data_IF_223942678619
#
_entry.id   IF_223942678619
#
_cell.length_a   1.000
_cell.length_b   1.000
_cell.length_c   1.000
_cell.angle_alpha   90.00
_cell.angle_beta   90.00
_cell.angle_gamma   90.00
#
_symmetry.space_group_name_H-M   'P 1'
#
loop_
_entity.id
_entity.type
_entity.pdbx_description
1 polymer ?
#
# COMPACT_ATOMS: atom_id res chain seq x y z
N UNK A 1 11.46 19.73 -11.70
CA UNK A 1 12.39 18.67 -11.19
C UNK A 1 14.23 18.65 -11.96
N UNK A 2 14.40 18.58 -10.89
CA UNK A 2 16.09 18.95 -10.28
C UNK A 2 16.57 17.80 -11.13
N UNK A 3 16.44 16.82 -10.95
CA UNK A 3 17.15 15.93 -12.10
C UNK A 3 16.58 15.19 -13.37
N UNK A 4 16.92 15.19 -14.45
CA UNK A 4 16.75 14.87 -15.73
C UNK A 4 15.74 13.05 -15.42
N UNK A 5 16.52 12.71 -14.75
CA UNK A 5 16.28 10.98 -14.50
C UNK A 5 14.93 10.40 -13.75
N UNK A 6 14.50 12.03 -13.31
CA UNK A 6 13.30 11.80 -12.13
C UNK A 6 12.10 11.42 -13.75
N UNK A 7 12.54 11.81 -14.36
CA UNK A 7 11.34 10.85 -15.84
C UNK A 7 11.22 9.36 -15.80
N UNK A 8 11.84 8.64 -15.14
CA UNK A 8 11.74 6.99 -15.27
C UNK A 8 10.53 6.91 -14.42
N UNK A 9 10.05 7.78 -13.58
CA UNK A 9 9.05 7.43 -12.77
C UNK A 9 7.90 7.29 -13.57
N UNK A 10 7.62 8.14 -14.88
CA UNK A 10 6.42 8.50 -14.93
C UNK A 10 5.98 7.11 -15.95
N UNK A 11 6.74 6.04 -16.51
CA UNK A 11 6.10 4.87 -16.92
C UNK A 11 5.73 3.97 -15.74
N UNK A 12 6.21 3.43 -14.50
CA UNK A 12 6.05 3.15 -13.45
C UNK A 12 4.81 3.67 -12.91
N UNK A 13 4.09 5.03 -12.89
CA UNK A 13 3.14 5.71 -12.49
C UNK A 13 1.93 5.43 -13.57
N UNK A 14 2.30 5.09 -14.61
CA UNK A 14 1.35 4.99 -15.46
C UNK A 14 1.08 3.65 -15.44
N UNK A 15 1.99 2.56 -15.66
CA UNK A 15 1.71 0.84 -15.09
C UNK A 15 0.49 0.82 -14.00
N UNK A 16 1.65 1.38 -12.96
CA UNK A 16 0.93 1.62 -11.38
C UNK A 16 -0.85 1.72 -11.27
N UNK A 17 -0.67 2.69 -12.21
CA UNK A 17 -2.34 3.01 -12.32
C UNK A 17 -3.29 2.39 -13.08
N UNK A 18 -2.72 2.04 -14.55
CA UNK A 18 -3.62 1.12 -15.03
C UNK A 18 -3.99 -0.05 -14.55
N UNK A 19 -3.17 -0.98 -13.50
CA UNK A 19 -3.45 -1.76 -12.66
C UNK A 19 -4.08 -1.83 -11.66
N UNK A 20 -4.04 -0.53 -10.90
CA UNK A 20 -4.90 0.12 -9.95
C UNK A 20 -6.34 0.10 -10.08
N UNK A 21 -6.62 0.78 -11.88
CA UNK A 21 -7.90 0.58 -12.63
C UNK A 21 -8.06 -0.64 -12.41
N UNK A 22 -7.55 -1.82 -13.06
CA UNK A 22 -8.00 -3.19 -13.09
C UNK A 22 -8.06 -4.08 -11.97
N UNK A 23 -7.15 -3.69 -10.77
CA UNK A 23 -8.03 -4.60 -9.53
C UNK A 23 -8.74 -3.86 -8.96
N UNK A 24 -9.71 -2.55 -9.23
CA UNK A 24 -10.64 -1.99 -8.78
C UNK A 24 -12.01 -3.11 -9.43
N UNK A 25 -11.66 -3.15 -11.03
CA UNK A 25 -12.51 -4.05 -11.44
C UNK A 25 -12.97 -5.17 -10.83
N UNK A 26 -11.56 -6.30 -10.56
CA UNK A 26 -11.58 -7.76 -10.03
C UNK A 26 -11.92 -7.21 -8.58
N UNK A 27 -11.76 -6.41 -8.18
CA UNK A 27 -12.77 -6.00 -6.57
C UNK A 27 -14.52 -5.82 -6.43
N UNK A 28 -14.61 -5.00 -7.57
CA UNK A 28 -16.14 -4.94 -7.58
C UNK A 28 -16.95 -6.52 -8.34
N UNK A 29 -16.16 -6.78 -9.33
CA UNK A 29 -16.41 -8.27 -9.59
C UNK A 29 -16.74 -9.08 -8.32
N UNK A 30 -15.60 -9.41 -7.48
CA UNK A 30 -15.97 -10.10 -6.33
C UNK A 30 -16.94 -9.70 -5.18
N UNK A 31 -17.13 -8.44 -5.19
CA UNK A 31 -18.49 -7.57 -4.62
C UNK A 31 -19.57 -8.12 -4.69
N UNK A 32 -19.65 -7.95 -6.02
CA UNK A 32 -20.93 -8.63 -7.02
C UNK A 32 -21.61 -9.85 -7.01
N UNK A 33 -19.98 -10.81 -6.54
CA UNK A 33 -20.48 -12.67 -6.39
C UNK A 33 -20.61 -12.53 -5.05
N UNK A 34 -20.76 -11.37 -3.93
CA UNK A 34 -21.48 -11.82 -2.75
C UNK A 34 -22.60 -11.21 -2.46
N UNK A 35 -23.33 -10.93 -3.28
CA UNK A 35 -24.90 -10.52 -3.27
C UNK A 35 -25.59 -10.71 -4.34
N UNK A 36 -24.52 -11.58 -6.08
CA UNK A 36 -25.50 -12.01 -6.87
C UNK A 36 -24.20 -13.00 -7.28
N UNK A 37 -24.19 -14.40 -6.20
CA UNK A 37 -23.38 -15.49 -6.40
C UNK A 37 -23.30 -16.39 -7.79
N UNK A 38 -24.33 -16.22 -8.58
CA UNK A 38 -23.72 -17.18 -9.74
C UNK A 38 -24.00 -16.39 -11.11
N UNK A 39 -23.48 -14.83 -10.77
CA UNK A 39 -22.82 -13.77 -12.03
C UNK A 39 -21.59 -14.06 -11.79
N UNK A 40 -21.16 -14.60 -13.32
CA UNK A 40 -19.72 -15.56 -13.51
C UNK A 40 -19.36 -16.07 -13.35
N UNK A 41 -20.46 -17.02 -12.30
CA UNK A 41 -20.05 -18.12 -11.19
C UNK A 41 -18.93 -18.98 -11.90
N UNK A 42 -19.17 -19.29 -13.37
CA UNK A 42 -18.40 -20.52 -14.52
C UNK A 42 -17.32 -20.05 -15.27
N UNK A 43 -17.57 -18.66 -15.50
CA UNK A 43 -16.64 -18.47 -16.23
C UNK A 43 -15.15 -17.54 -15.44
N UNK A 44 -15.27 -17.20 -14.35
CA UNK A 44 -14.49 -16.49 -13.08
C UNK A 44 -15.66 -16.48 -11.97
N UNK A 45 -14.57 -17.65 -11.19
CA UNK A 45 -15.30 -18.03 -9.85
C UNK A 45 -14.82 -17.36 -9.28
N UNK A 46 -15.17 -17.35 -7.70
CA UNK A 46 -15.15 -16.13 -6.71
C UNK A 46 -13.66 -15.66 -6.01
N UNK A 47 -13.15 -17.38 -5.84
CA UNK A 47 -11.62 -17.01 -5.85
C UNK A 47 -10.58 -16.99 -6.54
N UNK A 48 -11.06 -16.78 -7.98
CA UNK A 48 -10.15 -16.36 -9.23
C UNK A 48 -10.37 -14.51 -8.97
N UNK A 49 -11.42 -14.32 -8.80
CA UNK A 49 -11.64 -12.82 -8.76
C UNK A 49 -10.71 -12.27 -7.74
N UNK A 50 -10.99 -12.73 -6.26
CA UNK A 50 -10.77 -12.45 -5.23
C UNK A 50 -8.68 -12.73 -5.15
N UNK A 51 -8.29 -13.85 -5.46
CA UNK A 51 -7.09 -13.77 -6.20
C UNK A 51 -5.95 -12.46 -6.77
N UNK A 52 -7.25 -12.32 -7.96
CA UNK A 52 -6.61 -11.23 -9.21
C UNK A 52 -6.70 -10.20 -8.35
N UNK A 53 -7.92 -9.90 -7.31
CA UNK A 53 -7.77 -8.51 -6.66
C UNK A 53 -6.69 -7.81 -5.45
N UNK A 54 -6.54 -9.07 -5.00
CA UNK A 54 -5.50 -9.32 -4.30
C UNK A 54 -3.80 -9.29 -4.24
N UNK A 55 -3.61 -9.90 -5.39
CA UNK A 55 -2.40 -9.64 -6.28
C UNK A 55 -2.06 -8.75 -7.10
N UNK A 56 -3.17 -7.76 -7.55
CA UNK A 56 -3.39 -6.92 -8.47
C UNK A 56 -2.61 -5.98 -7.08
N UNK A 57 -3.44 -5.59 -6.06
CA UNK A 57 -2.91 -4.58 -5.33
C UNK A 57 -1.52 -4.77 -4.73
N UNK A 58 -0.79 -5.89 -4.67
CA UNK A 58 0.29 -6.28 -4.40
C UNK A 58 1.59 -5.50 -5.35
N UNK A 59 0.95 -5.44 -6.71
CA UNK A 59 1.79 -5.43 -7.70
C UNK A 59 1.99 -4.37 -7.96
N UNK A 60 0.62 -3.51 -7.95
CA UNK A 60 0.62 -1.99 -8.62
C UNK A 60 1.02 -0.99 -7.57
N UNK A 61 0.99 -1.71 -6.02
CA UNK A 61 2.02 -1.18 -5.33
C UNK A 61 3.33 -1.04 -5.24
N UNK A 62 3.98 -1.74 -5.56
CA UNK A 62 5.24 -2.31 -5.61
C UNK A 62 5.57 -1.80 -6.67
N UNK A 63 4.77 -1.03 -8.11
CA UNK A 63 5.09 -0.56 -8.90
C UNK A 63 5.61 0.65 -8.97
N UNK A 64 4.06 0.92 -7.87
CA UNK A 64 4.07 2.60 -7.55
C UNK A 64 5.14 3.10 -6.80
N UNK A 65 5.64 2.01 -5.29
CA UNK A 65 6.76 2.77 -4.58
C UNK A 65 8.54 2.52 -5.97
N UNK A 66 8.32 1.56 -6.44
CA UNK A 66 9.60 1.71 -7.07
C UNK A 66 9.31 3.50 -8.10
N UNK A 67 8.14 3.41 -9.16
CA UNK A 67 7.93 4.75 -9.27
C UNK A 67 8.46 5.82 -8.51
N UNK A 68 7.87 6.03 -7.28
CA UNK A 68 7.81 6.90 -6.51
C UNK A 68 9.60 6.88 -5.59
N UNK A 69 10.28 5.79 -5.98
CA UNK A 69 11.91 5.71 -5.32
C UNK A 69 12.50 6.09 -6.28
N UNK A 70 11.74 6.17 -7.38
CA UNK A 70 13.13 6.85 -9.03
C UNK A 70 12.70 8.16 -9.19
N UNK A 71 11.53 8.69 -8.95
CA UNK A 71 11.59 9.95 -8.28
C UNK A 71 12.05 10.77 -7.23
N UNK A 72 11.98 10.34 -6.25
CA UNK A 72 12.59 10.57 -4.70
C UNK A 72 14.24 10.46 -4.73
N UNK A 73 14.87 9.13 -5.41
CA UNK A 73 16.02 9.26 -4.92
C UNK A 73 17.16 10.12 -5.77
N UNK A 74 16.89 10.80 -7.17
CA UNK A 74 17.86 11.27 -7.74
C UNK A 74 18.01 12.70 -6.63
N UNK A 75 16.97 13.39 -6.36
CA UNK A 75 16.91 14.73 -5.29
C UNK A 75 17.52 14.14 -3.69
N UNK A 76 17.19 13.02 -3.45
CA UNK A 76 17.61 12.80 -1.98
C UNK A 76 19.66 12.26 -2.13
N UNK A 77 19.70 11.68 -3.36
CA UNK A 77 21.01 11.01 -3.69
C UNK A 77 22.05 12.76 -4.15
N UNK A 78 21.36 13.79 -4.66
CA UNK A 78 21.51 14.74 -5.46
C UNK A 78 23.01 13.78 -6.49
N UNK A 79 22.23 13.63 -6.88
CA UNK A 79 22.71 12.79 -8.36
C UNK A 79 21.50 11.62 -9.60
N UNK A 80 22.11 11.75 -10.94
CA UNK A 80 21.03 10.93 -11.62
C UNK A 80 21.23 9.50 -11.23
N UNK A 81 19.84 9.01 -11.59
CA UNK A 81 20.10 7.65 -11.30
C UNK A 81 20.78 6.88 -12.57
N UNK A 82 21.25 6.13 -11.40
CA UNK A 82 22.73 5.11 -12.03
C UNK A 82 22.42 4.48 -13.57
N UNK A 83 21.52 4.11 -14.00
CA UNK A 83 21.04 3.39 -15.54
C UNK A 83 19.78 3.57 -15.86
N UNK A 84 18.72 4.44 -16.34
CA UNK A 84 17.64 4.58 -17.22
C UNK A 84 17.37 3.70 -17.78
N UNK A 85 18.25 3.11 -18.16
CA UNK A 85 17.69 1.22 -19.33
C UNK A 85 17.62 0.18 -18.40
N UNK A 86 18.38 0.20 -17.09
CA UNK A 86 18.22 -0.83 -16.43
C UNK A 86 16.61 -0.68 -15.33
N UNK A 87 16.41 0.33 -14.86
CA UNK A 87 14.97 0.48 -14.67
C UNK A 87 13.86 0.90 -15.54
N UNK A 88 13.81 0.73 -17.13
CA UNK A 88 13.13 0.40 -18.10
C UNK A 88 13.17 -1.40 -18.31
N UNK A 89 14.09 -2.02 -18.16
CA UNK A 89 14.13 -3.21 -18.45
C UNK A 89 13.63 -4.33 -17.18
N UNK A 90 14.04 -3.47 -16.27
CA UNK A 90 13.40 -3.94 -14.63
C UNK A 90 11.65 -3.83 -14.84
N UNK A 91 11.16 -2.43 -15.27
CA UNK A 91 9.86 -2.41 -15.16
C UNK A 91 9.30 -3.60 -16.37
N UNK A 92 10.10 -3.70 -17.49
CA UNK A 92 9.11 -4.72 -18.48
C UNK A 92 9.33 -5.88 -17.86
N UNK A 93 10.12 -6.18 -17.58
CA UNK A 93 10.07 -7.80 -16.71
C UNK A 93 9.23 -7.86 -15.34
N UNK A 94 9.08 -6.85 -14.62
CA UNK A 94 8.42 -7.32 -13.86
C UNK A 94 6.59 -6.98 -14.28
N UNK A 95 6.68 -6.00 -14.97
CA UNK A 95 4.86 -6.00 -15.91
C UNK A 95 4.51 -7.14 -16.56
N UNK A 96 5.44 -7.96 -17.28
CA UNK A 96 5.28 -8.99 -18.43
C UNK A 96 5.13 -10.35 -16.81
N UNK A 97 5.79 -10.28 -15.88
CA UNK A 97 5.66 -11.47 -15.15
C UNK A 97 4.62 -10.98 -13.89
N UNK A 98 3.63 -9.97 -14.16
CA UNK A 98 2.29 -10.08 -13.19
C UNK A 98 1.36 -10.38 -14.15
N UNK A 99 1.67 -9.70 -15.38
CA UNK A 99 0.33 -10.26 -16.41
C UNK A 99 0.52 -11.37 -16.89
N UNK A 100 1.14 -12.09 -16.73
CA UNK A 100 1.48 -13.62 -17.04
C UNK A 100 1.07 -14.23 -15.63
N UNK A 101 0.86 -13.98 -14.06
CA UNK A 101 0.88 -14.48 -13.12
C UNK A 101 -1.09 -14.02 -13.37
N UNK A 102 -1.48 -13.14 -13.89
CA UNK A 102 -2.91 -12.86 -13.77
C UNK A 102 -3.57 -13.51 -14.86
N UNK A 103 -3.40 -14.00 -15.92
CA UNK A 103 -3.50 -14.50 -17.03
C UNK A 103 -3.38 -16.19 -16.45
N UNK A 104 -2.48 -16.92 -16.19
CA UNK A 104 -2.18 -17.81 -15.44
C UNK A 104 -3.59 -18.24 -14.57
N UNK A 105 -4.00 -17.29 -13.66
CA UNK A 105 -4.78 -17.33 -12.55
C UNK A 105 -6.28 -17.49 -13.12
N UNK A 106 -6.36 -17.33 -14.31
CA UNK A 106 -7.73 -17.70 -15.29
C UNK A 106 -7.87 -18.83 -15.49
N UNK A 107 -6.80 -19.33 -15.76
CA UNK A 107 -6.53 -20.89 -16.30
C UNK A 107 -6.23 -21.97 -15.27
N UNK A 108 -5.94 -21.25 -13.54
CA UNK A 108 -5.96 -22.29 -12.55
C UNK A 108 -4.79 -22.28 -12.21
N UNK A 109 -3.54 -21.92 -13.07
CA UNK A 109 -2.34 -22.00 -12.94
C UNK A 109 -1.63 -20.92 -11.42
N UNK A 110 -1.83 -21.41 -10.50
CA UNK A 110 -1.35 -20.91 -9.45
C UNK A 110 -0.96 -21.96 -8.12
N UNK A 111 -0.20 -21.51 -7.28
CA UNK A 111 -0.14 -22.08 -6.04
C UNK A 111 -0.78 -21.15 -5.19
N UNK A 112 -1.47 -22.25 -4.01
CA UNK A 112 -2.72 -21.72 -2.78
C UNK A 112 -2.31 -21.53 -2.03
N UNK A 113 -0.88 -20.00 -1.95
CA UNK A 113 -0.68 -19.69 -0.61
C UNK A 113 -1.33 -18.30 -1.38
N UNK A 114 -2.31 -17.41 -0.38
CA UNK A 114 -2.62 -16.43 -0.29
C UNK A 114 -1.66 -15.13 -0.36
N UNK A 115 -1.96 -14.23 -1.06
CA UNK A 115 -0.78 -13.66 -1.60
C UNK A 115 0.44 -13.55 -2.19
N UNK A 116 0.85 -15.36 -2.30
CA UNK A 116 2.30 -15.87 -3.11
C UNK A 116 1.53 -16.63 -3.90
N UNK A 117 0.55 -16.53 -4.73
CA UNK A 117 0.04 -17.18 -5.72
C UNK A 117 0.90 -17.68 -6.99
N UNK A 118 1.95 -16.95 -7.19
CA UNK A 118 2.66 -17.33 -8.43
C UNK A 118 3.06 -17.89 -8.66
N UNK A 119 2.81 -18.76 -9.65
CA UNK A 119 3.62 -19.99 -9.84
C UNK A 119 5.45 -19.64 -10.37
N UNK A 120 6.16 -20.73 -9.72
CA UNK A 120 7.52 -20.93 -9.66
C UNK A 120 8.39 -19.81 -10.89
N UNK A 121 7.90 -20.00 -11.49
CA UNK A 121 8.90 -19.38 -12.77
C UNK A 121 8.61 -17.77 -12.75
N UNK A 122 7.15 -17.47 -12.38
CA UNK A 122 6.63 -16.00 -12.19
C UNK A 122 7.98 -15.62 -10.95
N UNK A 123 7.54 -15.78 -9.56
CA UNK A 123 8.27 -15.74 -8.86
C UNK A 123 9.81 -15.38 -9.12
N UNK A 124 10.62 -16.38 -9.93
CA UNK A 124 11.96 -16.00 -10.13
C UNK A 124 12.24 -15.15 -10.93
N UNK A 125 10.89 -14.37 -12.14
CA UNK A 125 10.94 -13.11 -13.16
C UNK A 125 10.91 -11.90 -11.64
N UNK A 126 9.90 -12.17 -11.20
CA UNK A 126 9.81 -11.26 -9.88
C UNK A 126 11.21 -11.03 -9.14
N UNK A 127 11.77 -11.40 -8.93
CA UNK A 127 12.93 -11.55 -7.93
C UNK A 127 13.91 -10.88 -9.03
N UNK A 128 14.30 -11.63 -10.50
CA UNK A 128 15.02 -10.61 -11.24
C UNK A 128 14.94 -9.16 -11.26
N UNK A 129 13.76 -8.91 -11.88
CA UNK A 129 13.67 -7.23 -11.73
C UNK A 129 13.72 -6.95 -10.50
N UNK A 130 13.15 -7.32 -9.53
CA UNK A 130 13.62 -6.62 -7.66
C UNK A 130 14.88 -6.33 -7.48
N UNK A 131 15.84 -7.31 -7.73
CA UNK A 131 17.22 -7.42 -7.86
C UNK A 131 18.01 -6.48 -8.29
N UNK A 132 17.43 -6.44 -9.63
CA UNK A 132 17.87 -4.78 -10.64
C UNK A 132 17.64 -3.70 -10.08
N UNK A 133 16.31 -3.72 -9.75
CA UNK A 133 15.88 -2.22 -8.87
C UNK A 133 16.90 -2.06 -8.11
N UNK A 134 17.23 -2.90 -6.63
CA UNK A 134 17.95 -2.87 -5.72
C UNK A 134 19.34 -2.91 -6.39
N UNK A 135 19.50 -3.32 -7.31
CA UNK A 135 21.02 -2.73 -7.90
C UNK A 135 21.33 -1.37 -8.59
N UNK A 136 20.15 -0.81 -8.89
CA UNK A 136 20.26 0.60 -9.57
C UNK A 136 20.16 1.36 -8.52
N UNK A 137 19.47 1.04 -7.93
CA UNK A 137 18.95 2.24 -6.72
C UNK A 137 20.25 2.04 -5.64
N UNK A 138 20.61 1.04 -5.27
CA UNK A 138 21.78 1.21 -4.21
C UNK A 138 23.32 2.18 -4.97
N UNK A 139 23.33 1.52 -6.04
CA UNK A 139 24.44 2.35 -7.01
C UNK A 139 24.12 4.06 -7.47
N UNK A 140 22.83 3.88 -7.16
CA UNK A 140 22.83 5.84 -7.14
C UNK A 140 22.36 6.14 -6.28
N UNK A 141 22.28 5.49 -4.99
CA UNK A 141 23.02 6.28 -3.31
C UNK A 141 24.17 5.98 -2.88
N UNK A 142 25.28 4.96 -3.48
CA UNK A 142 26.39 4.92 -3.44
C UNK A 142 27.71 5.77 -4.18
N UNK A 143 27.04 6.32 -5.49
CA UNK A 143 27.71 7.66 -6.16
C UNK A 143 27.19 9.11 -5.68
N UNK A 144 26.14 9.23 -5.06
CA UNK A 144 25.93 10.19 -4.40
C UNK A 144 25.61 10.84 -2.56
N UNK A 145 24.77 11.63 -2.83
CA UNK A 145 24.80 11.75 -0.99
C UNK A 145 23.77 10.70 -0.13
N UNK A 146 24.59 10.68 0.54
CA UNK A 146 23.36 9.73 1.32
C UNK A 146 22.61 10.68 3.02
N UNK A 147 21.17 10.06 2.93
CA UNK A 147 20.37 11.08 3.94
C UNK A 147 20.36 9.76 4.42
N UNK A 148 19.55 10.30 5.91
CA UNK A 148 18.75 9.30 6.43
C UNK A 148 17.24 8.92 5.76
N UNK A 149 16.78 9.43 4.71
CA UNK A 149 15.21 9.51 4.01
C UNK A 149 15.54 7.94 3.02
N UNK A 150 16.73 8.52 2.55
CA UNK A 150 17.71 7.20 0.74
C UNK A 150 18.35 6.33 2.36
N UNK A 151 18.92 6.19 2.77
CA UNK A 151 19.49 5.32 3.57
C UNK A 151 18.30 4.50 4.37
N UNK A 152 17.36 4.56 5.12
CA UNK A 152 16.34 4.23 5.68
C UNK A 152 15.33 3.38 4.39
N UNK A 153 14.58 4.40 3.80
CA UNK A 153 14.18 3.28 2.26
C UNK A 153 14.84 2.27 1.42
N UNK A 154 16.59 2.34 1.75
CA UNK A 154 17.53 1.39 1.32
C UNK A 154 16.81 0.00 2.07
N UNK A 155 17.11 0.35 3.23
CA UNK A 155 16.99 -0.71 4.15
C UNK A 155 16.26 -1.44 4.21
N UNK A 156 14.80 -0.63 4.12
CA UNK A 156 13.44 -1.25 3.72
C UNK A 156 13.65 -2.36 2.83
N UNK A 157 14.02 -1.73 1.31
CA UNK A 157 14.08 -2.35 0.16
C UNK A 157 14.91 -3.47 0.49
N UNK A 158 16.39 -3.70 0.80
CA UNK A 158 17.00 -4.66 0.87
C UNK A 158 16.35 -5.85 1.79
N UNK A 159 15.93 -5.49 3.33
CA UNK A 159 14.77 -6.19 4.23
C UNK A 159 13.62 -6.85 3.41
N UNK A 160 12.85 -6.31 2.56
CA UNK A 160 11.67 -6.64 1.35
C UNK A 160 12.74 -7.65 0.47
N UNK A 161 13.86 -7.60 -0.19
CA UNK A 161 14.51 -8.84 -0.94
C UNK A 161 14.70 -9.93 0.36
N UNK A 162 15.55 -9.78 0.98
CA UNK A 162 15.52 -10.64 2.12
C UNK A 162 14.82 -11.53 2.86
N UNK A 163 13.76 -11.33 2.55
CA UNK A 163 12.27 -11.90 3.45
C UNK A 163 11.25 -12.66 2.09
N UNK A 164 12.01 -11.80 0.85
CA UNK A 164 11.33 -12.21 -0.07
C UNK A 164 11.49 -13.71 -0.60
N UNK A 165 13.03 -14.16 -0.25
CA UNK A 165 13.54 -15.51 -0.17
C UNK A 165 12.63 -16.58 0.60
N UNK A 166 11.63 -16.45 1.57
CA UNK A 166 10.98 -17.00 1.96
C UNK A 166 10.01 -17.41 1.33
N UNK A 167 9.94 -17.20 0.09
CA UNK A 167 8.28 -17.59 -0.59
C UNK A 167 8.75 -18.92 -1.62
N UNK A 168 10.14 -19.14 -1.62
CA UNK A 168 10.48 -20.34 -2.25
C UNK A 168 10.88 -21.52 -1.49
N UNK A 169 10.32 -20.96 -0.12
CA UNK A 169 10.64 -22.17 1.46
C UNK A 169 9.35 -23.15 0.77
N UNK A 170 8.32 -24.31 0.56
CA UNK A 170 7.52 -24.75 0.94
C UNK A 170 7.60 -26.11 1.63
N UNK A 171 7.81 -26.16 2.64
CA UNK A 171 7.58 -27.25 3.33
C UNK A 171 6.17 -28.17 3.92
N UNK A 172 6.16 -29.25 3.98
CA UNK A 172 5.17 -30.24 3.54
C UNK A 172 4.48 -30.14 4.75
N UNK A 173 4.77 -29.77 5.70
CA UNK A 173 4.24 -29.57 7.35
C UNK A 173 3.20 -28.23 7.13
N UNK A 174 2.00 -28.43 7.52
CA UNK A 174 0.92 -27.00 6.92
C UNK A 174 0.81 -26.27 8.31
N UNK A 175 1.65 -26.81 9.48
CA UNK A 175 1.69 -25.25 10.35
C UNK A 175 3.21 -24.78 10.46
N UNK A 176 4.27 -25.41 10.23
CA UNK A 176 5.50 -24.77 9.71
C UNK A 176 5.22 -23.77 8.17
N UNK A 177 4.67 -24.74 7.09
CA UNK A 177 4.36 -23.63 6.07
C UNK A 177 3.81 -22.30 5.91
N UNK A 178 2.36 -22.14 7.24
CA UNK A 178 1.52 -21.06 7.66
C UNK A 178 2.78 -20.27 8.21
N UNK A 179 3.70 -20.57 9.62
CA UNK A 179 4.49 -19.77 10.03
C UNK A 179 5.74 -19.27 9.02
N UNK A 180 6.22 -19.93 7.95
CA UNK A 180 7.22 -19.07 6.95
C UNK A 180 6.26 -18.40 5.94
N UNK A 181 5.15 -18.88 5.77
CA UNK A 181 4.33 -17.97 4.58
C UNK A 181 3.91 -16.38 5.13
N UNK A 182 3.77 -16.54 6.93
CA UNK A 182 3.51 -15.42 7.63
C UNK A 182 4.62 -14.37 7.84
N UNK A 183 6.06 -15.01 7.76
CA UNK A 183 7.01 -14.33 8.05
C UNK A 183 7.34 -13.54 6.79
N UNK A 184 7.03 -13.59 5.28
CA UNK A 184 6.85 -13.02 4.53
C UNK A 184 5.72 -11.76 3.97
N UNK A 185 4.38 -12.26 4.02
CA UNK A 185 3.48 -11.53 4.12
C UNK A 185 3.26 -10.70 5.09
N UNK A 186 3.29 -10.74 6.39
CA UNK A 186 3.48 -9.94 7.70
C UNK A 186 4.82 -8.97 7.36
N UNK A 187 5.31 -9.86 7.86
CA UNK A 187 7.06 -8.55 7.87
C UNK A 187 7.14 -7.65 6.17
N UNK A 188 6.53 -8.05 5.26
CA UNK A 188 6.55 -7.41 4.11
C UNK A 188 5.94 -6.16 4.74
N UNK A 189 4.34 -6.38 4.84
CA UNK A 189 3.56 -5.17 5.21
C UNK A 189 3.38 -4.79 6.26
N UNK A 190 3.63 -5.15 7.26
CA UNK A 190 3.66 -4.59 8.83
C UNK A 190 5.04 -4.39 9.59
N UNK A 191 5.97 -4.04 8.68
CA UNK A 191 7.38 -3.82 9.28
C UNK A 191 8.20 -3.13 7.99
N UNK A 192 8.46 -3.79 7.19
CA UNK A 192 9.16 -3.40 5.61
C UNK A 192 8.68 -2.65 4.95
N UNK A 193 7.17 -2.39 4.41
CA UNK A 193 6.79 -1.50 3.82
C UNK A 193 6.44 0.24 4.58
N UNK A 194 6.59 -0.54 6.01
CA UNK A 194 6.31 0.71 6.92
C UNK A 194 7.76 1.74 7.17
N UNK A 195 8.95 1.56 6.59
CA UNK A 195 10.51 1.69 6.48
C UNK A 195 9.65 2.61 5.37
N UNK A 196 9.38 1.98 4.15
CA UNK A 196 9.38 2.48 3.00
C UNK A 196 8.19 3.97 2.97
N UNK A 197 7.13 3.57 3.50
CA UNK A 197 6.28 4.34 3.96
C UNK A 197 6.81 5.70 4.77
N UNK A 198 7.25 5.08 5.53
CA UNK A 198 7.92 6.48 7.07
C UNK A 198 9.06 6.95 5.66
N UNK A 199 9.95 6.91 4.98
CA UNK A 199 10.64 7.45 4.16
C UNK A 199 10.32 8.31 3.07
N UNK A 200 9.53 7.45 2.01
CA UNK A 200 8.44 8.63 1.38
C UNK A 200 7.81 9.35 1.52
N UNK A 201 6.70 9.23 2.79
CA UNK A 201 5.96 10.32 3.41
C UNK A 201 7.09 11.49 4.39
N UNK A 202 8.06 11.13 4.79
CA UNK A 202 9.34 12.18 5.35
C UNK A 202 9.51 12.54 3.95
N UNK A 203 10.07 12.73 3.06
CA UNK A 203 10.49 13.25 1.71
C UNK A 203 9.17 14.39 1.51
N UNK A 204 8.22 13.77 1.24
CA UNK A 204 6.30 14.93 1.04
C UNK A 204 6.67 15.54 1.66
N UNK A 205 6.79 15.05 3.42
CA UNK A 205 6.48 16.25 4.48
C UNK A 205 7.93 17.43 4.51
N UNK A 206 8.90 16.93 4.23
CA UNK A 206 10.11 18.28 3.69
C UNK A 206 9.53 18.72 2.72
N UNK A 207 9.47 18.61 1.46
CA UNK A 207 9.04 19.21 0.24
C UNK A 207 7.95 19.90 0.06
N UNK A 208 6.91 19.89 1.12
CA UNK A 208 5.74 20.59 1.20
C UNK A 208 5.31 21.28 1.95
N UNK A 209 6.12 21.28 3.34
CA UNK A 209 5.86 21.89 4.66
C UNK A 209 7.33 22.97 4.60
N UNK A 210 8.67 22.94 4.06
CA UNK A 210 9.86 23.29 4.63
C UNK A 210 10.36 23.24 5.81
N UNK A 211 9.99 22.36 6.45
CA UNK A 211 10.23 22.16 7.97
C UNK A 211 11.81 21.81 7.78
N UNK A 212 12.92 22.23 8.85
CA UNK A 212 14.12 20.86 8.92
C UNK A 212 14.00 20.01 8.46
N UNK A 213 14.70 19.11 7.93
CA UNK A 213 15.27 18.26 7.55
C UNK A 213 15.61 17.02 8.52
N UNK A 214 16.49 18.12 10.08
CA UNK A 214 17.06 17.33 10.77
C UNK A 214 15.67 17.04 11.65
N UNK A 215 14.94 17.74 12.10
CA UNK A 215 13.93 16.88 12.78
C UNK A 215 12.90 15.99 12.21
N UNK A 216 13.09 15.89 11.19
CA UNK A 216 12.21 14.78 10.55
C UNK A 216 13.35 13.09 10.29
N UNK A 217 14.74 13.29 10.29
CA UNK A 217 15.68 12.59 10.28
C UNK A 217 15.78 11.98 11.61
N UNK A 218 15.63 12.73 12.82
CA UNK A 218 15.42 12.00 14.20
C UNK A 218 14.36 11.11 13.92
N UNK A 219 13.45 11.83 13.72
CA UNK A 219 11.69 11.26 13.86
C UNK A 219 11.86 9.93 13.39
N UNK A 220 12.43 9.79 12.35
CA UNK A 220 12.84 8.90 10.85
C UNK A 220 13.30 7.51 11.64
N UNK A 221 14.28 7.58 12.90
CA UNK A 221 14.76 6.06 13.03
C UNK A 221 14.19 5.71 14.29
N UNK A 222 13.31 7.00 14.88
CA UNK A 222 12.73 6.47 16.03
C UNK A 222 11.11 5.45 15.61
N UNK A 223 10.92 6.14 14.17
CA UNK A 223 9.84 5.40 13.75
C UNK A 223 10.54 3.49 13.31
N UNK A 224 11.57 4.20 12.50
CA UNK A 224 12.19 2.55 12.40
C UNK A 224 12.56 1.79 13.34
N UNK A 225 12.96 1.88 14.16
CA UNK A 225 13.10 1.23 15.65
C UNK A 225 11.96 0.34 15.96
N UNK A 226 11.07 1.63 16.23
CA UNK A 226 9.64 0.95 16.67
C UNK A 226 9.15 -0.10 15.44
N UNK A 227 9.01 0.33 14.35
CA UNK A 227 8.38 -0.52 13.21
C UNK A 227 9.15 -1.79 13.25
N UNK A 228 10.16 -2.26 13.36
CA UNK A 228 11.05 -3.13 13.18
C UNK A 228 10.85 -3.93 14.63
N UNK A 229 11.15 -3.30 15.16
CA UNK A 229 10.93 -4.19 16.60
C UNK A 229 9.19 -4.97 16.87
N UNK A 230 8.00 -3.99 17.07
CA UNK A 230 7.25 -4.45 17.33
C UNK A 230 6.66 -5.44 15.93
N UNK A 231 7.39 -5.01 14.70
CA UNK A 231 6.49 -5.66 13.39
C UNK A 231 6.80 -7.14 13.53
N UNK A 232 8.42 -7.27 13.78
CA UNK A 232 8.92 -8.99 13.99
C UNK A 232 8.54 -9.33 14.57
N UNK A 233 8.16 -8.92 15.99
CA UNK A 233 7.51 -10.12 16.88
C UNK A 233 5.80 -10.16 16.83
N UNK A 234 5.46 -9.01 16.31
CA UNK A 234 4.14 -8.82 15.77
C UNK A 234 3.66 -9.42 15.00
N UNK A 235 4.24 -10.05 14.22
CA UNK A 235 3.76 -11.36 13.54
C UNK A 235 3.23 -12.60 14.02
N UNK A 236 3.31 -12.66 15.28
CA UNK A 236 2.91 -13.66 16.67
C UNK A 236 1.34 -13.50 16.31
N UNK A 237 0.28 -12.62 15.96
CA UNK A 237 -0.93 -12.66 15.63
C UNK A 237 -1.52 -13.21 14.72
N UNK A 238 -0.38 -14.07 14.02
CA UNK A 238 -0.81 -14.57 12.68
C UNK A 238 -0.55 -15.98 12.74
N UNK A 239 -0.48 -15.87 14.05
CA UNK A 239 -0.03 -17.87 14.43
C UNK A 239 -0.88 -18.36 15.25
N UNK A 240 -2.29 -17.59 15.47
CA UNK A 240 -3.23 -17.88 16.52
C UNK A 240 -4.08 -18.64 15.64
N UNK A 241 -4.21 -19.92 16.74
CA UNK A 241 -5.42 -20.76 15.66
C UNK A 241 -4.77 -21.82 14.43
N UNK A 242 -3.56 -21.85 14.53
CA UNK A 242 -2.91 -22.56 13.05
C UNK A 242 -1.88 -24.00 14.09
N UNK A 243 -2.10 -24.43 15.13
CA UNK A 243 -1.63 -25.26 15.29
C UNK A 243 0.34 -24.84 15.81
N UNK A 244 0.36 -23.58 16.32
CA UNK A 244 1.86 -23.01 16.92
C UNK A 244 1.57 -22.95 18.19
N UNK A 245 2.89 -22.83 19.02
CA UNK A 245 3.02 -23.04 20.65
C UNK A 245 2.04 -21.46 21.30
N UNK A 246 1.18 -21.80 22.40
CA UNK A 246 0.62 -21.05 22.73
C UNK A 246 1.24 -19.64 23.15
N UNK A 247 2.93 -19.48 23.67
CA UNK A 247 3.13 -18.33 23.99
C UNK A 247 3.41 -17.46 22.61
N UNK A 248 2.73 -17.28 21.41
CA UNK A 248 2.49 -16.99 19.98
C UNK A 248 1.25 -15.58 20.98
N UNK A 249 0.43 -16.31 21.48
CA UNK A 249 -0.86 -15.72 21.59
C UNK A 249 -0.30 -14.07 22.77
N UNK A 250 0.42 -14.14 23.60
CA UNK A 250 0.76 -13.24 24.50
C UNK A 250 2.15 -12.58 23.97
N UNK A 251 2.82 -12.92 23.10
CA UNK A 251 3.59 -12.04 21.82
C UNK A 251 3.01 -11.56 21.41
N UNK A 252 2.57 -11.95 20.17
CA UNK A 252 1.45 -11.03 19.05
C UNK A 252 1.29 -10.24 19.52
N UNK A 253 -0.02 -10.51 20.76
CA UNK A 253 -0.69 -8.96 20.96
C UNK A 253 -0.10 -8.06 21.80
N UNK A 254 1.32 -8.39 22.75
CA UNK A 254 1.86 -7.48 23.04
C UNK A 254 2.60 -6.53 21.58
N UNK A 255 2.96 -7.23 21.00
CA UNK A 255 3.85 -6.52 19.81
C UNK A 255 2.82 -5.97 19.14
N UNK A 256 1.95 -6.63 18.33
CA UNK A 256 0.80 -5.72 18.11
C UNK A 256 0.46 -4.73 18.35
N UNK A 257 0.20 -4.83 19.78
CA UNK A 257 -0.19 -3.50 20.15
C UNK A 257 0.81 -2.22 20.38
N UNK A 258 2.07 -2.51 19.95
CA UNK A 258 3.22 -1.44 20.19
C UNK A 258 3.22 -0.93 18.51
N UNK A 259 2.79 -1.97 17.81
CA UNK A 259 2.43 -1.05 16.49
C UNK A 259 1.50 -0.14 15.87
N UNK A 260 0.69 0.16 17.09
CA UNK A 260 0.43 1.38 17.20
C UNK A 260 0.75 2.88 17.70
N UNK A 261 2.02 2.76 18.26
CA UNK A 261 3.01 3.62 18.42
C UNK A 261 3.52 4.27 17.41
N UNK A 262 3.80 3.82 16.72
CA UNK A 262 4.74 4.02 14.80
C UNK A 262 3.70 5.18 14.25
N UNK A 263 2.76 4.42 13.94
CA UNK A 263 1.53 5.31 13.41
C UNK A 263 0.79 6.67 14.02
N UNK A 264 0.70 6.59 15.03
CA UNK A 264 0.36 7.56 15.78
C UNK A 264 1.19 8.72 16.33
N UNK A 265 2.60 8.47 16.14
CA UNK A 265 3.29 9.12 16.14
C UNK A 265 3.64 9.76 15.01
N UNK A 266 3.48 9.53 13.82
CA UNK A 266 3.12 9.32 12.49
C UNK A 266 2.59 10.29 11.94
N UNK A 267 1.07 10.36 12.38
CA UNK A 267 0.47 11.45 12.70
C UNK A 267 0.26 12.32 12.92
N UNK A 268 0.99 12.60 14.94
CA UNK A 268 1.52 14.14 15.86
C UNK A 268 2.46 14.79 14.56
N UNK A 269 3.42 13.55 14.23
CA UNK A 269 4.73 14.89 13.39
C UNK A 269 4.20 15.09 12.51
N UNK A 270 3.02 14.26 11.23
CA UNK A 270 2.96 14.92 10.25
C UNK A 270 1.45 16.08 10.29
N UNK A 271 1.12 16.31 11.51
CA UNK A 271 0.70 17.63 11.92
C UNK A 271 0.82 18.62 12.15
N UNK A 272 2.15 18.26 13.16
CA UNK A 272 2.58 19.25 13.54
C UNK A 272 4.32 19.62 12.17
N UNK A 273 4.48 19.24 11.83
CA UNK A 273 5.19 19.76 10.29
C UNK A 273 4.16 21.05 9.08
N UNK A 274 2.94 20.45 9.34
CA UNK A 274 2.23 21.39 8.54
C UNK A 274 2.02 22.78 9.83
N UNK A 275 1.66 22.25 10.45
CA UNK A 275 1.43 23.93 11.52
C UNK A 275 2.88 24.65 12.12
N UNK A 276 4.12 23.58 11.74
CA UNK A 276 5.13 24.65 12.05
C UNK A 276 5.64 25.51 10.04
N UNK A 277 5.62 24.45 9.42
CA UNK A 277 5.90 25.09 7.87
C UNK A 277 4.84 25.54 7.36
N UNK A 278 5.18 25.88 6.10
CA UNK A 278 4.27 26.84 4.89
C UNK A 278 3.55 26.02 5.03
N UNK A 279 1.70 26.67 4.85
CA UNK A 279 0.63 25.82 4.85
C UNK A 279 0.23 26.46 2.67
N UNK A 280 0.47 27.45 2.40
CA UNK A 280 0.80 27.93 1.25
C UNK A 280 1.42 27.03 -0.10
N UNK A 281 1.44 25.56 0.28
CA UNK A 281 2.19 25.06 -0.82
C UNK A 281 0.78 24.81 -1.98
N UNK A 282 1.66 25.43 -3.49
CA UNK A 282 0.73 25.92 -4.82
C UNK A 282 -0.27 24.28 -4.93
N UNK A 283 0.20 23.17 -4.27
CA UNK A 283 -0.33 21.90 -4.72
C UNK A 283 -0.98 20.99 -3.55
N UNK A 284 -2.23 22.04 -3.48
CA UNK A 284 -3.07 21.35 -2.31
C UNK A 284 -3.71 20.28 -2.28
N UNK A 285 -3.84 19.81 -3.39
CA UNK A 285 -4.38 18.39 -3.35
C UNK A 285 -3.37 17.00 -2.74
N UNK A 286 -1.98 17.24 -3.27
CA UNK A 286 -0.84 16.35 -3.04
C UNK A 286 -0.85 16.53 -1.14
N UNK A 287 -0.86 17.78 -0.82
CA UNK A 287 -0.88 18.14 0.82
C UNK A 287 -1.99 17.32 1.60
N UNK A 288 -3.27 17.27 0.78
CA UNK A 288 -4.59 16.61 1.20
C UNK A 288 -4.33 14.81 1.29
N UNK A 289 -3.46 14.54 0.29
CA UNK A 289 -3.56 12.96 0.11
C UNK A 289 -2.40 12.69 1.28
N UNK A 290 -1.22 13.61 1.65
CA UNK A 290 -0.29 13.73 2.56
C UNK A 290 -0.46 13.21 3.95
N UNK A 291 -1.61 14.45 4.43
CA UNK A 291 -2.33 14.63 5.64
C UNK A 291 -3.00 13.09 5.82
N UNK A 292 -4.44 12.77 4.43
CA UNK A 292 -4.99 11.30 4.54
C UNK A 292 -4.00 10.59 4.52
N UNK A 293 -2.98 10.12 4.07
CA UNK A 293 -1.88 8.61 4.64
C UNK A 293 -1.90 8.49 5.80
N UNK A 294 -1.33 9.87 6.19
CA UNK A 294 -0.82 9.68 8.21
C UNK A 294 -1.67 9.57 8.77
N UNK A 295 -2.83 10.00 8.46
CA UNK A 295 -4.60 9.88 9.64
C UNK A 295 -4.98 8.62 9.36
N UNK A 296 -5.49 8.09 7.92
CA UNK A 296 -6.18 6.79 7.71
C UNK A 296 -5.22 5.51 7.83
N UNK A 297 -3.99 5.66 7.47
CA UNK A 297 -3.36 4.67 8.53
C UNK A 297 -3.18 5.18 10.11
N UNK A 298 -2.91 5.47 10.58
CA UNK A 298 -3.35 5.57 11.89
C UNK A 298 -4.48 4.67 12.36
N UNK A 299 -5.86 5.02 11.62
CA UNK A 299 -7.45 4.57 11.87
C UNK A 299 -7.34 2.84 11.24
N UNK A 300 -6.37 2.73 9.61
CA UNK A 300 -6.93 1.21 9.44
C UNK A 300 -5.84 0.42 10.04
N UNK A 301 -4.43 0.55 10.31
CA UNK A 301 -3.42 -0.18 10.59
C UNK A 301 -3.36 -0.07 11.48
N UNK A 302 -3.08 0.85 12.58
CA UNK A 302 -2.89 1.53 13.95
C UNK A 302 -4.59 1.05 14.28
N UNK A 303 -5.43 1.34 14.55
CA UNK A 303 -6.46 1.15 15.74
C UNK A 303 -7.11 -0.14 15.06
N UNK A 304 -7.71 0.00 13.98
CA UNK A 304 -8.65 -1.48 13.43
C UNK A 304 -7.45 -2.73 13.47
N UNK A 305 -6.06 -3.02 13.16
CA UNK A 305 -5.16 -3.46 13.03
C UNK A 305 -4.90 -3.85 14.87
N UNK A 306 -5.05 -3.10 15.76
CA UNK A 306 -4.40 -3.44 17.19
C UNK A 306 -5.86 -4.29 17.43
N UNK A 307 -7.10 -3.81 17.33
CA UNK A 307 -8.15 -4.19 17.89
C UNK A 307 -8.11 -5.66 17.52
N UNK A 308 -8.17 -6.03 16.00
CA UNK A 308 -7.95 -7.41 15.38
C UNK A 308 -7.00 -8.40 16.06
N UNK A 309 -5.54 -8.06 17.15
CA UNK A 309 -4.73 -8.52 17.22
C UNK A 309 -4.56 -9.05 18.45
N UNK A 310 -5.09 -8.57 19.08
CA UNK A 310 -5.13 -8.80 20.34
C UNK A 310 -6.13 -10.43 20.44
N UNK A 311 -5.02 -11.26 21.37
CA UNK A 311 -5.60 -12.89 21.07
C UNK A 311 -7.31 -13.28 21.46
N UNK A 312 -7.36 -12.52 22.71
CA UNK A 312 -9.05 -12.89 23.46
C UNK A 312 -9.90 -12.09 22.32
N UNK A 313 -9.63 -11.14 21.51
CA UNK A 313 -11.08 -10.27 20.49
C UNK A 313 -10.77 -11.20 19.37
N UNK A 314 -9.23 -11.55 18.69
CA UNK A 314 -9.04 -12.52 17.70
C UNK A 314 -9.93 -13.84 17.78
N UNK A 315 -9.43 -14.23 18.70
CA UNK A 315 -10.42 -15.36 19.30
C UNK A 315 -12.14 -15.82 18.68
N UNK A 316 -12.97 -14.60 18.56
CA UNK A 316 -14.18 -14.37 17.89
C UNK A 316 -13.95 -14.16 16.64
N UNK A 317 -13.40 -13.16 16.34
CA UNK A 317 -13.13 -11.94 14.98
C UNK A 317 -12.82 -12.56 13.92
N UNK A 318 -11.83 -13.60 13.82
CA UNK A 318 -10.86 -14.25 13.17
C UNK A 318 -12.03 -15.26 11.87
N UNK A 319 -11.57 -14.87 10.91
CA UNK A 319 -12.00 -15.36 9.68
C UNK A 319 -13.58 -14.66 9.21
N UNK A 320 -13.94 -13.28 9.85
CA UNK A 320 -15.18 -12.58 10.17
C UNK A 320 -14.97 -11.10 8.82
N UNK A 321 -15.96 -10.92 8.18
CA UNK A 321 -15.68 -9.65 8.01
C UNK A 321 -14.72 -8.60 8.38
N UNK A 322 -14.58 -8.81 9.60
CA UNK A 322 -13.61 -7.50 10.14
C UNK A 322 -12.57 -7.25 9.83
N UNK A 323 -11.46 -9.05 9.90
CA UNK A 323 -10.89 -8.81 8.73
C UNK A 323 -10.80 -8.05 7.44
N UNK A 324 -11.89 -8.42 6.71
CA UNK A 324 -11.70 -7.42 5.51
C UNK A 324 -11.70 -6.02 5.31
N UNK A 325 -12.77 -5.30 7.03
CA UNK A 325 -12.52 -4.37 6.98
C UNK A 325 -11.34 -3.56 7.78
N UNK A 326 -10.68 -4.39 8.08
CA UNK A 326 -8.95 -4.05 8.78
C UNK A 326 -8.51 -4.03 7.48
N UNK A 327 -8.24 -4.96 6.83
CA UNK A 327 -7.32 -4.95 5.37
C UNK A 327 -7.47 -3.54 4.54
N UNK A 328 -8.86 -3.54 3.67
CA UNK A 328 -9.41 -2.63 3.41
C UNK A 328 -8.93 -0.86 3.71
N UNK A 329 -9.08 -0.96 5.08
CA UNK A 329 -8.95 0.31 6.02
C UNK A 329 -7.05 0.76 5.56
N UNK A 330 -6.54 -0.21 6.11
CA UNK A 330 -5.31 -0.35 6.36
C UNK A 330 -4.24 0.14 5.27
N UNK A 331 -4.04 -0.47 3.72
CA UNK A 331 -3.55 -0.43 2.72
C UNK A 331 -3.83 0.62 1.79
N UNK A 332 -5.14 0.74 2.31
CA UNK A 332 -5.85 2.55 1.90
C UNK A 332 -4.97 3.14 2.06
N UNK A 333 -4.93 3.28 3.42
CA UNK A 333 -4.01 4.53 4.56
C UNK A 333 -2.92 4.79 4.14
N UNK A 334 -2.27 3.61 4.38
CA UNK A 334 -0.92 3.43 4.45
C UNK A 334 -0.39 3.92 2.90
N UNK A 335 -0.35 3.05 2.05
CA UNK A 335 -0.08 2.87 0.97
C UNK A 335 -0.81 3.34 -0.12
N UNK A 336 -1.76 3.16 -0.42
CA UNK A 336 -2.53 3.58 -1.57
C UNK A 336 -2.58 5.26 -1.68
N UNK A 337 -2.64 5.62 -0.53
CA UNK A 337 -2.79 7.19 -0.58
C UNK A 337 -1.38 7.50 -0.45
N UNK A 338 -0.44 6.93 -0.07
CA UNK A 338 0.88 7.18 -0.29
C UNK A 338 1.26 7.53 -1.66
N UNK A 339 1.34 6.49 -2.58
CA UNK A 339 1.45 6.50 -3.78
C UNK A 339 0.65 7.46 -4.60
N UNK A 340 -0.70 7.65 -4.09
CA UNK A 340 -1.53 8.63 -4.99
C UNK A 340 -0.78 10.50 -4.77
N UNK A 341 -0.26 10.50 -3.41
CA UNK A 341 0.21 11.68 -2.83
C UNK A 341 1.25 11.85 -3.64
N UNK A 342 2.01 10.93 -3.86
CA UNK A 342 3.40 11.27 -4.55
C UNK A 342 2.83 11.43 -6.07
N UNK A 343 2.50 10.67 -6.60
CA UNK A 343 2.13 10.72 -8.14
C UNK A 343 0.86 12.32 -8.21
N UNK A 344 0.47 12.91 -7.52
CA UNK A 344 0.06 13.93 -7.41
C UNK A 344 0.87 15.07 -7.27
N UNK A 345 1.90 15.25 -6.32
CA UNK A 345 3.35 15.88 -6.20
C UNK A 345 4.35 15.88 -7.34
N UNK A 346 4.47 14.62 -8.33
CA UNK A 346 5.17 14.70 -9.02
C UNK A 346 4.88 14.91 -10.26
N UNK A 347 3.41 14.46 -10.55
CA UNK A 347 2.96 14.64 -12.00
C UNK A 347 3.11 15.90 -13.33
N UNK A 348 2.65 17.10 -12.08
CA UNK A 348 2.53 18.24 -12.41
C UNK A 348 4.12 18.78 -12.77
N UNK A 349 5.71 18.33 -11.85
CA UNK A 349 6.78 18.38 -12.25
C UNK A 349 7.14 17.59 -13.38
N UNK A 350 6.77 16.51 -13.71
CA UNK A 350 7.48 15.69 -14.55
C UNK A 350 7.09 15.91 -16.05
N UNK A 351 5.40 16.57 -15.96
CA UNK A 351 4.77 16.89 -17.28
C UNK A 351 5.00 18.20 -17.57
N UNK A 352 6.01 19.40 -16.66
CA UNK A 352 6.08 20.74 -16.52
C UNK A 352 4.95 21.05 -17.03
N UNK A 353 3.66 20.83 -16.44
CA UNK A 353 2.37 21.73 -16.10
C UNK A 353 2.57 22.24 -14.63
N UNK A 354 1.27 23.12 -14.55
CA UNK A 354 1.20 23.78 -13.45
C UNK A 354 -0.05 22.11 -12.80
N UNK A 355 -0.48 22.38 -11.82
CA UNK A 355 -1.13 21.62 -10.90
C UNK A 355 -2.61 21.85 -11.05
N UNK A 356 -3.12 21.10 -12.15
CA UNK A 356 -4.58 21.12 -12.86
C UNK A 356 -5.31 20.48 -11.85
N UNK A 357 -6.57 21.34 -12.38
CA UNK A 357 -7.85 20.36 -11.65
C UNK A 357 -7.99 19.73 -10.68
N UNK A 358 -7.29 20.72 -9.51
CA UNK A 358 -6.87 20.55 -7.78
C UNK A 358 -8.35 20.54 -7.65
N UNK A 359 -8.62 21.55 -7.56
CA UNK A 359 -11.01 20.52 -7.40
C UNK A 359 -11.08 19.31 -7.41
N UNK A 360 -11.29 18.85 -8.62
CA UNK A 360 -11.55 17.56 -9.29
C UNK A 360 -10.56 16.53 -8.25
N UNK A 361 -9.00 16.66 -8.14
CA UNK A 361 -8.64 15.83 -7.04
C UNK A 361 -9.02 15.58 -5.98
N UNK A 362 -8.66 16.90 -5.52
CA UNK A 362 -9.49 17.09 -3.78
C UNK A 362 -11.04 16.02 -3.71
N UNK A 363 -11.76 16.18 -4.66
CA UNK A 363 -12.81 15.81 -4.75
C UNK A 363 -12.50 14.06 -4.86
N UNK A 364 -11.63 13.98 -5.53
CA UNK A 364 -11.91 12.21 -5.93
C UNK A 364 -10.99 11.89 -4.52
N UNK A 365 -9.88 12.79 -3.37
CA UNK A 365 -9.62 12.23 -2.48
C UNK A 365 -11.34 12.27 -1.25
N UNK A 366 -12.10 13.33 -0.97
CA UNK A 366 -13.00 13.33 -0.28
C UNK A 366 -14.00 11.98 -0.75
N UNK A 367 -14.40 11.67 -1.42
CA UNK A 367 -15.43 10.80 -2.25
C UNK A 367 -14.45 9.36 -1.95
N UNK A 368 -13.10 9.36 -2.34
CA UNK A 368 -12.83 7.70 -1.84
C UNK A 368 -12.59 7.49 -0.97
N UNK A 369 -11.94 8.58 0.24
CA UNK A 369 -11.75 8.54 1.47
C UNK A 369 -13.49 7.92 2.81
N UNK A 370 -14.52 8.85 1.96
CA UNK A 370 -15.78 8.80 2.55
C UNK A 370 -16.46 7.09 2.56
N UNK A 371 -15.99 6.31 0.69
CA UNK A 371 -16.39 5.40 0.73
C UNK A 371 -15.77 4.42 1.39
N UNK A 372 -14.12 4.61 1.57
CA UNK A 372 -13.26 3.97 2.44
C UNK A 372 -13.79 3.50 4.03
N UNK A 373 -14.10 4.35 4.05
CA UNK A 373 -14.53 5.22 5.76
C UNK A 373 -15.83 3.61 6.13
N UNK A 374 -16.95 4.58 4.93
CA UNK A 374 -18.57 3.68 5.22
C UNK A 374 -18.19 2.29 4.72
N UNK A 375 -16.95 2.28 3.69
CA UNK A 375 -17.39 0.47 3.84
C UNK A 375 -16.71 -0.46 4.83
N UNK A 376 -15.72 0.25 5.34
CA UNK A 376 -14.80 -0.04 6.65
C UNK A 376 -15.90 -0.39 7.89
N UNK A 377 -16.95 0.62 8.21
CA UNK A 377 -18.01 0.75 8.93
C UNK A 377 -19.05 -0.69 8.93
N UNK A 378 -19.32 -0.81 7.16
CA UNK A 378 -20.33 -1.53 7.00
C UNK A 378 -19.44 -3.16 6.87
N UNK A 379 -18.34 -3.44 6.79
CA UNK A 379 -17.83 -4.77 7.06
C UNK A 379 -17.27 -5.34 8.49
N UNK A 380 -17.26 -3.80 9.35
CA UNK A 380 -17.12 -3.95 10.64
C UNK A 380 -18.10 -4.49 11.17
N UNK A 381 -19.33 -4.11 10.61
CA UNK A 381 -21.02 -4.36 11.52
C UNK A 381 -21.35 -5.50 11.15
N UNK A 382 -20.74 -6.26 9.79
CA UNK A 382 -21.29 -7.16 9.25
C UNK A 382 -20.42 -8.54 9.98
N UNK A 383 -19.34 -8.24 10.24
CA UNK A 383 -18.43 -9.15 10.61
C UNK A 383 -18.52 -9.42 12.40
N UNK A 384 -18.81 -8.07 13.30
CA UNK A 384 -19.72 -7.85 14.49
C UNK A 384 -20.60 -9.28 14.40
N UNK A 385 -22.07 -8.82 13.32
CA UNK A 385 -23.37 -9.85 13.15
C UNK A 385 -22.87 -11.19 13.27
N UNK A 386 -21.74 -11.34 12.07
CA UNK A 386 -21.05 -12.70 11.76
C UNK A 386 -20.39 -13.29 13.20
N UNK A 387 -19.71 -12.41 14.16
CA UNK A 387 -19.24 -13.06 15.12
C UNK A 387 -20.36 -13.70 15.99
N UNK A 388 -21.54 -13.04 16.01
CA UNK A 388 -22.19 -13.56 17.15
C UNK A 388 -23.30 -14.47 16.69
N UNK A 389 -23.93 -14.55 15.42
CA UNK A 389 -24.27 -15.49 14.84
C UNK A 389 -23.71 -16.65 14.99
N UNK A 390 -22.35 -16.66 14.13
CA UNK A 390 -21.83 -18.27 14.38
C UNK A 390 -20.84 -18.51 15.69
N UNK A 391 -20.26 -17.39 16.39
CA UNK A 391 -19.55 -18.22 17.33
C UNK A 391 -20.27 -18.11 19.43
N UNK A 392 -21.31 -16.84 19.02
CA UNK A 392 -22.60 -17.44 20.19
C UNK A 392 -24.04 -18.13 19.77
N UNK A 393 -24.33 -17.72 19.18
CA UNK A 393 -25.90 -18.69 18.88
C UNK A 393 -25.47 -20.00 17.99
N UNK A 394 -24.29 -20.38 17.42
CA UNK A 394 -23.62 -21.52 16.89
C UNK A 394 -24.05 -21.84 14.97
N UNK A 395 -25.00 -20.81 14.72
CA UNK A 395 -25.57 -20.86 13.26
C UNK A 395 -24.78 -21.01 12.25
N UNK A 396 -24.35 -22.00 11.20
CA UNK A 396 -23.82 -22.18 9.98
C UNK A 396 -23.12 -21.36 9.41
N UNK A 397 -22.11 -21.05 8.99
CA UNK A 397 -21.71 -19.91 7.75
C UNK A 397 -22.61 -19.78 6.79
N UNK A 398 -23.06 -20.56 6.31
CA UNK A 398 -24.25 -20.12 5.12
C UNK A 398 -25.48 -19.45 5.58
N UNK A 399 -25.60 -19.85 6.52
CA UNK A 399 -27.35 -19.16 7.23
C UNK A 399 -27.37 -18.01 7.73
N UNK A 400 -25.68 -17.79 7.97
CA UNK A 400 -25.01 -16.27 8.43
C UNK A 400 -24.94 -15.53 7.30
N UNK A 401 -24.83 -16.44 5.86
CA UNK A 401 -24.09 -15.18 5.17
C UNK A 401 -25.19 -14.60 4.47
N UNK A 402 -26.85 -15.14 4.43
CA UNK A 402 -28.07 -14.68 4.30
C UNK A 402 -28.74 -13.34 4.92
N UNK A 403 -28.35 -14.11 6.45
CA UNK A 403 -28.54 -12.65 7.26
C UNK A 403 -27.57 -11.38 7.43
N UNK A 404 -26.21 -11.33 6.67
CA UNK A 404 -25.77 -9.88 6.20
C UNK A 404 -25.36 -9.53 5.18
N UNK A 405 -26.69 -10.07 4.00
CA UNK A 405 -26.58 -9.79 3.04
C UNK A 405 -26.56 -8.28 2.48
N UNK A 406 -27.54 -7.67 3.60
CA UNK A 406 -27.52 -5.82 3.38
C UNK A 406 -26.57 -5.11 3.56
N UNK A 407 -25.15 -5.71 4.55
CA UNK A 407 -23.76 -5.25 4.32
C UNK A 407 -23.18 -5.39 3.03
N UNK A 408 -23.59 -6.69 2.38
CA UNK A 408 -22.76 -6.67 1.08
C UNK A 408 -23.39 -5.37 -0.17
N UNK A 409 -24.85 -5.30 0.08
CA UNK A 409 -25.43 -4.29 -0.88
C UNK A 409 -24.73 -3.00 -0.67
N UNK A 410 -24.64 -2.78 0.44
CA UNK A 410 -23.56 -1.31 1.17
C UNK A 410 -22.46 -1.50 0.66
N UNK A 411 -21.69 -2.39 1.26
CA UNK A 411 -20.22 -2.71 0.08
C UNK A 411 -20.27 -2.05 -0.89
N UNK A 412 -21.32 -3.00 -1.58
CA UNK A 412 -20.96 -2.94 -3.01
C UNK A 412 -21.16 -1.30 -3.97
N UNK A 413 -21.98 -0.90 -3.13
CA UNK A 413 -22.19 0.85 -3.38
C UNK A 413 -21.19 1.29 -2.99
N UNK A 414 -20.34 1.29 -1.88
CA UNK A 414 -19.18 2.01 -1.64
C UNK A 414 -18.20 1.76 -2.75
N UNK A 415 -17.91 0.46 -2.87
CA UNK A 415 -16.91 0.02 -4.12
C UNK A 415 -17.08 0.59 -5.58
N UNK A 416 -18.54 0.68 -5.61
CA UNK A 416 -18.72 1.98 -6.93
C UNK A 416 -18.15 3.83 -6.65
N UNK A 417 -18.59 4.20 -5.34
CA UNK A 417 -17.69 5.63 -4.93
C UNK A 417 -16.75 5.54 -5.45
N UNK A 418 -15.80 4.57 -5.13
CA UNK A 418 -14.10 4.50 -5.02
C UNK A 418 -13.67 4.56 -6.45
N UNK A 419 -14.62 3.34 -7.38
CA UNK A 419 -14.36 3.73 -8.94
C UNK A 419 -14.42 5.00 -9.41
N UNK A 420 -15.32 5.53 -9.27
CA UNK A 420 -16.13 7.22 -9.61
C UNK A 420 -14.38 8.00 -8.82
N UNK A 421 -14.22 8.02 -7.72
CA UNK A 421 -13.24 8.99 -7.32
C UNK A 421 -11.62 8.24 -8.12
N UNK A 422 -11.21 7.23 -8.27
CA UNK A 422 -10.42 6.85 -8.38
C UNK A 422 -10.59 7.49 -10.11
N UNK A 423 -11.79 7.38 -11.28
CA UNK A 423 -11.83 7.62 -12.69
C UNK A 423 -11.52 9.67 -12.45
N UNK A 424 -11.64 9.88 -11.50
CA UNK A 424 -11.88 11.48 -11.26
C UNK A 424 -10.29 11.79 -10.69
N UNK A 425 -9.72 10.85 -10.49
CA UNK A 425 -7.79 11.25 -9.71
C UNK A 425 -7.32 10.97 -10.76
N UNK A 426 -7.69 9.70 -11.27
CA UNK A 426 -6.89 9.67 -13.10
C UNK A 426 -6.92 10.89 -14.24
N UNK A 427 -7.94 11.57 -14.42
CA UNK A 427 -8.57 12.64 -15.12
C UNK A 427 -7.56 14.00 -14.38
N UNK A 428 -7.50 13.89 -13.28
CA UNK A 428 -7.09 15.26 -12.77
C UNK A 428 -5.61 15.07 -12.85
N UNK A 429 -5.13 14.25 -12.93
CA UNK A 429 -3.62 14.09 -12.79
C UNK A 429 -3.21 13.41 -14.03
N UNK A 430 -3.97 12.69 -15.16
CA UNK A 430 -2.99 12.12 -16.45
C UNK A 430 -3.75 13.23 -17.58
N UNK A 431 -5.07 14.18 -17.35
CA UNK A 431 -5.95 14.17 -18.11
C UNK A 431 -4.96 15.48 -18.84
N UNK A 432 -5.70 16.03 -19.98
CA UNK A 432 -5.38 17.12 -20.97
C UNK A 432 -4.52 18.15 -19.97
N UNK A 433 -3.58 19.06 -20.15
CA UNK A 433 -3.18 20.28 -19.40
C UNK A 433 -3.82 21.35 -20.18
N UNK A 434 -4.28 22.49 -19.35
CA UNK A 434 -5.22 23.47 -19.58
C UNK A 434 -4.18 24.51 -20.15
N UNK A 435 -2.89 24.65 -19.72
CA UNK A 435 -1.78 25.60 -19.87
C UNK A 435 -0.18 24.91 -19.43
N UNK A 436 0.66 24.82 -21.08
CA UNK A 436 1.89 25.04 -20.45
C UNK A 436 2.52 25.57 -19.63
N UNK A 437 2.85 25.80 -18.40
CA UNK A 437 4.06 27.17 -17.49
C UNK A 437 5.08 27.00 -17.97
N UNK A 438 5.73 28.36 -18.39
CA UNK A 438 6.82 28.70 -18.68
C UNK A 438 7.50 28.15 -17.67
N UNK A 439 8.24 27.51 -17.84
CA UNK A 439 9.39 26.80 -16.39
C UNK A 439 9.81 27.59 -15.23
N UNK A 440 9.35 26.91 -14.43
CA UNK A 440 9.67 27.55 -12.82
C UNK A 440 10.89 28.16 -12.66
N UNK A 441 11.72 28.53 -13.87
CA UNK A 441 12.96 29.07 -13.64
C UNK A 441 13.22 30.17 -13.26
N UNK A 442 11.77 31.01 -13.58
CA UNK A 442 11.45 32.77 -13.11
C UNK A 442 11.01 32.84 -11.34
N UNK A 443 10.68 31.98 -10.79
CA UNK A 443 10.17 32.28 -9.38
C UNK A 443 11.23 32.13 -8.32
N UNK A 444 12.38 31.84 -8.70
CA UNK A 444 14.04 31.77 -8.31
C UNK A 444 15.24 33.12 -8.86
N UNK A 445 14.11 34.42 -9.76
CA UNK A 445 15.17 35.35 -10.39
C UNK A 445 14.61 36.42 -9.60
N UNK A 446 13.58 36.59 -8.63
CA UNK A 446 13.09 37.82 -7.89
C UNK A 446 13.34 37.57 -6.42
N UNK A 447 13.85 36.73 -5.92
CA UNK A 447 14.24 36.71 -4.43
C UNK A 447 15.83 36.75 -4.01
N UNK A 448 16.52 37.60 -4.90
CA UNK A 448 17.96 38.46 -4.31
C UNK A 448 17.51 39.65 -3.78
#
# INVERSE_FOLDING_TARGET
>A
MKYETQKVALPFFMVAMALFALQLIFGLLGAIAYVAPNFLAEAMPFNIMRTSHTNLLLVWLLIGFMGCTYYLMPEEAEHEIYSPKIAYIQLAIFAFAGAAALIGYQFGIHEGRHYLEQPLWVKVLITISFLMFLFNTSMTMINGRRTAINMVLMLGLWLAAIFWLFAFFNPTNLALDKLYWWWIVHIWVEGVWELIMASLLGYLLIKMTGVDREIIEKWLYVIVGLSLFSGLLGTGHHYYWIGTPAYWQPIGSIFSTLEVIPFFAMVVFAFYMFWKGSRNHPNQAAMLWTLGCATIAFFGAGVWGFMHTLSFINYYTHGTQITAAHGHLAFYGAYVMLVLAIITYAMPQIRRVQPYNQVLNMWAFWIMTSAMAFMTFTLTFAGVVQTHLQRVMGMNFMEVQSQIEMFYIMRLGAGVFVIIAALMFFYAVFGPAREQVPAYAKASATAE
#
